data_IF_959032202080
#
_entry.id   IF_959032202080
#
_cell.length_a   1.000
_cell.length_b   1.000
_cell.length_c   1.000
_cell.angle_alpha   90.00
_cell.angle_beta   90.00
_cell.angle_gamma   90.00
#
_symmetry.space_group_name_H-M   'P 1'
#
loop_
_entity.id
_entity.type
_entity.pdbx_description
1 polymer ?
#
# COMPACT_ATOMS: atom_id res chain seq x y z
N UNK A 1 17.88 20.00 -8.46
CA UNK A 1 17.84 19.20 -7.51
C UNK A 1 16.77 18.63 -7.86
N UNK A 2 16.15 17.58 -8.66
CA UNK A 2 14.58 17.08 -8.88
C UNK A 2 14.49 16.14 -9.90
N UNK A 3 15.06 15.20 -10.01
CA UNK A 3 15.30 13.68 -10.30
C UNK A 3 15.35 12.44 -10.14
N UNK A 4 16.43 12.39 -9.14
CA UNK A 4 16.61 11.24 -8.23
C UNK A 4 15.57 10.95 -7.97
N UNK A 5 14.57 11.64 -7.03
CA UNK A 5 12.91 11.45 -6.56
C UNK A 5 11.83 11.02 -6.91
N UNK A 6 12.19 10.79 -8.56
CA UNK A 6 10.89 10.27 -9.46
C UNK A 6 11.03 8.55 -9.51
N UNK A 7 12.67 8.48 -9.89
CA UNK A 7 13.02 6.82 -10.08
C UNK A 7 13.16 6.21 -8.77
N UNK A 8 13.30 6.76 -7.47
CA UNK A 8 13.14 6.10 -6.31
C UNK A 8 11.74 5.54 -6.56
N UNK A 9 11.20 6.36 -6.48
CA UNK A 9 9.40 6.49 -6.05
C UNK A 9 8.86 5.32 -6.91
N UNK A 10 9.18 5.32 -8.15
CA UNK A 10 8.79 4.41 -9.16
C UNK A 10 9.14 2.96 -9.06
N UNK A 11 10.07 2.90 -8.20
CA UNK A 11 11.10 1.33 -7.93
C UNK A 11 10.31 1.14 -6.80
N UNK A 12 9.87 2.11 -5.79
CA UNK A 12 9.03 1.86 -5.02
C UNK A 12 7.98 1.35 -4.99
N UNK A 13 7.17 1.79 -5.52
CA UNK A 13 5.82 1.67 -6.73
C UNK A 13 5.79 0.41 -7.19
N UNK A 14 6.67 -0.26 -8.07
CA UNK A 14 7.04 -1.21 -8.60
C UNK A 14 7.01 -2.53 -7.40
N UNK A 15 7.91 -1.95 -6.59
CA UNK A 15 8.01 -3.19 -5.55
C UNK A 15 6.90 -3.38 -4.95
N UNK A 16 5.64 -2.50 -4.68
CA UNK A 16 4.30 -2.51 -3.80
C UNK A 16 3.53 -3.22 -4.95
N UNK A 17 3.45 -2.89 -6.31
CA UNK A 17 2.76 -3.40 -7.14
C UNK A 17 3.32 -4.79 -7.36
N UNK A 18 4.31 -5.35 -7.16
CA UNK A 18 4.75 -6.82 -7.37
C UNK A 18 4.50 -7.78 -6.40
N UNK A 19 4.24 -7.30 -5.29
CA UNK A 19 3.43 -7.83 -3.75
C UNK A 19 2.48 -8.62 -4.06
N UNK A 20 2.91 -10.17 -4.00
CA UNK A 20 1.75 -10.99 -3.81
C UNK A 20 0.62 -11.30 -3.17
N UNK A 21 1.11 -10.92 -1.67
CA UNK A 21 0.43 -10.56 -0.23
C UNK A 21 0.41 -9.86 0.39
N UNK A 22 -0.82 -9.63 0.93
CA UNK A 22 -0.94 -8.06 2.19
C UNK A 22 0.40 -7.81 2.57
N UNK A 23 0.54 -8.99 3.83
CA UNK A 23 1.57 -8.60 4.40
C UNK A 23 3.16 -8.01 4.00
N UNK A 24 3.09 -8.53 2.50
CA UNK A 24 4.14 -8.43 1.90
C UNK A 24 3.93 -6.93 1.29
N UNK A 25 3.52 -6.66 1.31
CA UNK A 25 2.66 -5.07 0.71
C UNK A 25 2.94 -4.00 2.33
N UNK A 26 2.06 -4.85 2.91
CA UNK A 26 2.42 -4.15 4.05
C UNK A 26 3.62 -3.96 5.12
N UNK A 27 4.81 -4.64 5.10
CA UNK A 27 6.46 -4.70 5.27
C UNK A 27 6.34 -3.52 4.12
N UNK A 28 6.79 -3.98 3.05
CA UNK A 28 7.40 -2.53 2.24
C UNK A 28 6.87 -0.92 2.46
N UNK A 29 5.30 -1.19 2.82
CA UNK A 29 4.97 0.26 3.21
C UNK A 29 5.29 0.72 4.44
N UNK A 30 5.62 -0.16 5.73
CA UNK A 30 6.83 -0.06 6.41
C UNK A 30 8.01 0.61 6.08
N UNK A 31 8.46 -0.22 5.61
CA UNK A 31 9.99 0.49 4.54
C UNK A 31 9.56 1.70 3.94
N UNK A 32 8.79 1.94 3.44
CA UNK A 32 8.55 3.26 2.53
C UNK A 32 8.14 4.29 3.14
N UNK A 33 7.12 4.58 4.54
CA UNK A 33 7.37 5.30 4.96
C UNK A 33 7.97 5.77 6.54
N UNK A 34 9.23 5.70 6.65
CA UNK A 34 10.41 6.20 7.47
C UNK A 34 11.25 6.90 6.23
N UNK A 35 11.20 7.22 5.24
CA UNK A 35 11.91 7.94 4.06
C UNK A 35 11.43 8.88 4.14
N UNK A 36 12.24 10.33 3.38
CA UNK A 36 11.76 11.71 3.61
C UNK A 36 10.94 11.91 2.12
N UNK A 37 9.86 11.38 2.09
CA UNK A 37 8.41 12.02 1.04
C UNK A 37 7.72 12.74 1.24
N UNK A 38 7.66 13.24 0.12
CA UNK A 38 6.55 14.30 -0.27
C UNK A 38 5.17 13.99 0.09
N UNK A 39 4.18 14.89 0.89
CA UNK A 39 3.21 14.26 0.35
C UNK A 39 2.71 13.50 -0.80
N UNK A 40 2.68 14.46 -1.55
CA UNK A 40 2.10 13.96 -3.02
C UNK A 40 3.03 12.14 -3.31
N UNK A 41 3.82 11.87 -3.10
CA UNK A 41 4.52 10.66 -3.38
C UNK A 41 3.92 10.18 -2.24
N UNK A 42 3.92 10.19 -0.80
CA UNK A 42 2.83 9.71 0.02
C UNK A 42 1.76 9.01 -0.20
N UNK A 43 0.46 10.39 -0.75
CA UNK A 43 -0.34 10.01 -1.65
C UNK A 43 -0.18 9.07 -2.57
N UNK A 44 0.71 9.10 -3.63
CA UNK A 44 0.60 8.03 -4.75
C UNK A 44 0.89 6.55 -4.45
N UNK A 45 1.24 6.33 -3.27
CA UNK A 45 1.81 5.29 -2.50
C UNK A 45 0.20 4.64 -1.94
N UNK A 46 -0.03 5.06 -0.95
CA UNK A 46 -1.47 5.19 -0.53
C UNK A 46 -2.30 4.83 -1.50
N UNK A 47 -2.42 5.48 -2.19
CA UNK A 47 -3.72 5.23 -3.39
C UNK A 47 -3.17 3.99 -4.45
N UNK A 48 -2.17 3.22 -4.59
CA UNK A 48 -1.47 2.48 -4.70
C UNK A 48 -2.35 0.88 -3.67
N UNK A 49 -1.65 1.07 -2.93
CA UNK A 49 -1.59 0.57 -1.64
C UNK A 49 -3.79 -0.16 -1.38
N UNK A 50 -4.27 1.08 -1.20
CA UNK A 50 -5.59 0.25 -1.43
C UNK A 50 -6.06 0.06 -2.25
N UNK A 51 -5.70 -0.06 -3.48
CA UNK A 51 -5.81 -0.82 -4.76
C UNK A 51 -5.75 -2.28 -4.73
N UNK A 52 -4.31 -2.45 -4.08
CA UNK A 52 -3.68 -3.67 -4.51
C UNK A 52 -4.57 -4.33 -2.81
N UNK A 53 -4.66 -3.95 -1.61
CA UNK A 53 -5.51 -4.46 -0.98
C UNK A 53 -7.02 -4.89 -1.11
N UNK A 54 -7.65 -4.03 -2.10
CA UNK A 54 -8.88 -4.21 -2.51
C UNK A 54 -8.96 -5.59 -3.69
N UNK A 55 -8.06 -5.78 -4.18
CA UNK A 55 -7.64 -6.20 -5.25
C UNK A 55 -7.35 -8.30 -4.87
N UNK A 56 -6.65 -8.20 -3.61
CA UNK A 56 -6.35 -9.37 -3.11
C UNK A 56 -6.73 -9.77 -2.53
N UNK A 57 -7.16 -11.10 -2.63
CA UNK A 57 -7.69 -12.69 -2.00
C UNK A 57 -7.76 -12.15 -0.12
N UNK A 58 -8.80 -12.05 0.29
CA UNK A 58 -8.76 -12.09 2.25
C UNK A 58 -7.91 -13.00 2.30
N UNK A 59 -6.67 -13.26 2.23
CA UNK A 59 -5.60 -14.66 3.02
C UNK A 59 -5.60 -15.26 3.92
N UNK A 60 -7.08 -15.42 4.47
CA UNK A 60 -7.40 -16.24 5.30
C UNK A 60 -7.44 -15.50 6.79
N UNK A 61 -6.40 -14.55 6.92
CA UNK A 61 -6.16 -13.76 8.30
C UNK A 61 -7.29 -12.95 8.74
N UNK A 62 -8.26 -13.26 9.39
CA UNK A 62 -9.40 -12.67 9.89
C UNK A 62 -9.49 -11.52 10.55
N UNK A 63 -9.18 -10.42 10.26
CA UNK A 63 -9.64 -9.25 10.61
C UNK A 63 -10.68 -9.02 10.34
N UNK A 64 -11.74 -9.60 10.92
CA UNK A 64 -13.19 -9.35 11.33
C UNK A 64 -13.28 -7.57 10.88
N UNK A 65 -14.23 -7.72 9.58
CA UNK A 65 -14.99 -6.43 9.43
C UNK A 65 -15.98 -7.15 10.37
N UNK A 66 -15.98 -6.21 11.22
CA UNK A 66 -17.11 -6.02 11.86
C UNK A 66 -18.81 -5.86 10.63
N UNK A 67 -19.33 -6.88 11.05
CA UNK A 67 -20.88 -7.07 10.03
C UNK A 67 -21.83 -5.55 10.75
N UNK A 68 -21.27 -4.31 9.98
CA UNK A 68 -22.87 -4.00 9.61
C UNK A 68 -24.17 -4.33 9.26
N UNK A 69 -24.54 -5.44 10.56
CA UNK A 69 -25.68 -6.25 10.80
C UNK A 69 -26.37 -4.74 10.97
N UNK A 70 -27.38 -4.10 9.75
CA UNK A 70 -28.72 -3.06 10.13
C UNK A 70 -29.34 -3.45 8.96
N UNK A 71 -30.43 -4.10 9.65
CA UNK A 71 -30.97 -4.30 10.77
C UNK A 71 -32.26 -3.33 10.85
N UNK A 72 -33.28 -3.34 9.93
CA UNK A 72 -34.68 -2.67 9.23
C UNK A 72 -35.31 -2.99 8.39
#
# INVERSE_FOLDING_TARGET
MADLDSAELQQWLTKIAGAKSRSAILSIMEEFRVLPWSDEQCSTAAKLYMRLLLALPDDGSGAIVPASTGGK
#
